data_IF_214422497576
#
_entry.id   IF_214422497576
#
_cell.length_a   1.000
_cell.length_b   1.000
_cell.length_c   1.000
_cell.angle_alpha   90.00
_cell.angle_beta   90.00
_cell.angle_gamma   90.00
#
_symmetry.space_group_name_H-M   'P 1'
#
loop_
_entity.id
_entity.type
_entity.pdbx_description
1 polymer ?
#
# COMPACT_ATOMS: atom_id res chain seq x y z
N UNK A 1 68.11 -14.40 1.89
CA UNK A 1 67.59 -13.60 1.10
C UNK A 1 66.60 -13.53 -0.09
N UNK A 2 66.38 -14.75 -1.03
CA UNK A 2 65.16 -14.94 -1.72
C UNK A 2 64.26 -15.63 -0.92
N UNK A 3 63.92 -16.37 0.10
CA UNK A 3 62.93 -16.72 1.42
C UNK A 3 62.37 -15.68 1.87
N UNK A 4 63.18 -14.74 2.49
CA UNK A 4 62.42 -13.32 2.48
C UNK A 4 61.82 -12.29 1.63
N UNK A 5 62.30 -12.23 0.53
CA UNK A 5 61.92 -11.51 -0.56
C UNK A 5 60.43 -12.01 -1.02
N UNK A 6 60.49 -13.60 -0.89
CA UNK A 6 59.24 -13.80 -1.18
C UNK A 6 57.88 -13.57 -0.34
N UNK A 7 58.36 -13.81 1.01
CA UNK A 7 57.38 -13.68 2.38
C UNK A 7 57.22 -12.36 1.89
N UNK A 8 57.76 -10.83 2.11
CA UNK A 8 57.58 -9.92 1.68
C UNK A 8 56.23 -9.88 0.23
N UNK A 9 56.40 -10.40 -0.77
CA UNK A 9 55.76 -10.41 -2.23
C UNK A 9 54.75 -10.83 -1.85
N UNK A 10 54.47 -12.07 -0.81
CA UNK A 10 53.14 -12.65 -0.06
C UNK A 10 52.35 -12.03 0.47
N UNK A 11 52.77 -11.45 1.56
CA UNK A 11 52.42 -10.25 2.34
C UNK A 11 51.63 -9.19 1.76
N UNK A 12 52.40 -8.59 0.78
CA UNK A 12 51.72 -7.33 -0.34
C UNK A 12 50.80 -7.80 -1.24
N UNK A 13 50.43 -9.18 -1.61
CA UNK A 13 49.64 -9.69 -2.06
C UNK A 13 48.67 -10.17 -1.38
N UNK A 14 48.51 -10.43 -0.37
CA UNK A 14 47.41 -10.62 0.95
C UNK A 14 47.16 -9.04 1.04
N UNK A 15 47.46 -8.38 1.38
CA UNK A 15 47.10 -6.81 1.61
C UNK A 15 46.36 -6.40 0.31
N UNK A 16 46.73 -6.51 -0.40
CA UNK A 16 45.96 -5.69 -1.90
C UNK A 16 44.80 -6.29 -2.01
N UNK A 17 44.74 -8.26 -1.73
CA UNK A 17 43.09 -9.00 -1.84
C UNK A 17 42.08 -8.19 -0.39
N UNK A 18 43.07 -8.06 0.30
CA UNK A 18 42.00 -7.70 1.64
C UNK A 18 41.63 -5.94 1.47
N UNK A 19 42.54 -5.17 0.85
CA UNK A 19 41.81 -3.96 0.27
C UNK A 19 40.63 -4.13 -0.73
N UNK A 20 40.71 -4.70 -1.80
CA UNK A 20 40.12 -4.97 -2.78
C UNK A 20 38.42 -5.90 -2.12
N UNK A 21 38.60 -6.49 -1.19
CA UNK A 21 37.55 -7.25 -0.67
C UNK A 21 37.01 -6.14 0.23
N UNK A 22 37.18 -5.35 0.89
CA UNK A 22 37.28 -4.17 1.88
C UNK A 22 35.72 -3.35 0.37
N UNK A 23 36.76 -2.83 -0.40
CA UNK A 23 36.71 -1.67 -1.24
C UNK A 23 35.74 -2.38 -1.83
N UNK A 24 35.51 -3.40 -2.19
CA UNK A 24 34.29 -4.55 -2.89
C UNK A 24 33.16 -4.46 -1.99
N UNK A 25 33.21 -4.72 -0.58
CA UNK A 25 31.99 -4.90 0.35
C UNK A 25 31.63 -3.29 0.41
N UNK A 26 32.41 -2.30 1.03
CA UNK A 26 32.37 -1.11 1.04
C UNK A 26 31.81 -0.19 0.20
N UNK A 27 31.36 -0.79 -1.61
CA UNK A 27 30.93 -0.46 -2.62
C UNK A 27 29.71 -1.24 -3.15
N UNK A 28 29.09 -2.32 -2.34
CA UNK A 28 28.69 -2.86 -2.09
C UNK A 28 27.20 -2.42 -1.37
N UNK A 29 28.31 -1.83 -0.17
CA UNK A 29 27.25 -1.15 0.86
C UNK A 29 26.54 0.20 0.75
N UNK A 30 27.40 1.20 -0.40
CA UNK A 30 27.25 2.49 -0.67
C UNK A 30 25.78 2.07 -2.12
N UNK A 31 25.76 0.90 -2.40
CA UNK A 31 24.93 0.93 -3.48
C UNK A 31 23.63 0.54 -2.91
N UNK A 32 23.18 0.66 -2.23
CA UNK A 32 21.88 0.44 -1.36
C UNK A 32 21.05 1.27 -1.61
N UNK A 33 20.21 1.21 -3.26
CA UNK A 33 19.53 2.75 -3.22
C UNK A 33 18.70 3.35 -1.58
N UNK A 34 19.15 4.54 -1.28
CA UNK A 34 18.06 4.96 -0.13
C UNK A 34 17.00 5.06 -0.87
N UNK A 35 15.78 4.44 -0.15
CA UNK A 35 14.40 5.12 -0.74
C UNK A 35 14.42 4.47 -2.25
N UNK A 36 14.27 3.27 -2.82
CA UNK A 36 13.77 3.01 -3.68
C UNK A 36 12.42 2.10 -4.03
N UNK A 37 11.85 2.35 -5.59
CA UNK A 37 10.64 1.74 -5.41
C UNK A 37 11.07 0.55 -5.93
N UNK A 38 10.26 -0.68 -5.17
CA UNK A 38 10.09 -2.03 -5.50
C UNK A 38 9.97 -2.81 -6.55
N UNK A 39 10.71 -2.84 -7.27
CA UNK A 39 10.75 -4.18 -8.79
C UNK A 39 9.59 -5.24 -8.72
N UNK A 40 8.86 -6.08 -9.41
CA UNK A 40 7.87 -6.83 -9.84
C UNK A 40 8.54 -8.21 -9.11
N UNK A 41 10.03 -8.57 -8.95
CA UNK A 41 10.51 -9.88 -8.78
C UNK A 41 10.48 -9.60 -7.39
N UNK A 42 10.47 -8.70 -6.59
CA UNK A 42 11.03 -8.56 -5.57
C UNK A 42 9.27 -8.18 -4.72
N UNK A 43 8.66 -7.87 -5.28
CA UNK A 43 7.39 -7.87 -5.21
C UNK A 43 6.49 -9.25 -4.97
N UNK A 44 6.87 -9.81 -5.87
CA UNK A 44 6.18 -11.56 -6.11
C UNK A 44 6.65 -12.12 -4.41
N UNK A 45 8.05 -11.61 -4.69
CA UNK A 45 8.47 -12.57 -2.95
C UNK A 45 8.39 -11.28 -1.56
N UNK A 46 7.74 -10.39 -1.57
CA UNK A 46 7.59 -9.96 -0.49
C UNK A 46 5.77 -9.88 -0.37
N UNK A 47 5.03 -10.06 -1.39
CA UNK A 47 3.76 -9.87 -1.23
C UNK A 47 3.04 -11.46 -1.80
N UNK A 48 3.33 -12.63 -1.84
CA UNK A 48 3.22 -13.96 -1.87
C UNK A 48 1.21 -13.99 -2.65
N UNK A 49 0.54 -13.73 -1.72
CA UNK A 49 -0.87 -13.45 -1.87
C UNK A 49 -1.41 -13.31 -3.01
N UNK A 50 -0.27 -11.79 -3.55
CA UNK A 50 -0.52 -10.72 -4.83
C UNK A 50 0.05 -10.92 -5.75
N UNK A 51 1.00 -12.47 -6.35
CA UNK A 51 1.93 -12.90 -7.08
C UNK A 51 1.38 -12.46 -8.21
N UNK A 52 -0.12 -13.14 -8.73
CA UNK A 52 -0.41 -13.06 -10.24
C UNK A 52 -1.36 -11.55 -10.04
N UNK A 53 -1.29 -10.39 -9.38
CA UNK A 53 -1.50 -9.32 -9.79
C UNK A 53 -0.55 -8.35 -9.14
N UNK A 54 0.92 -8.84 -9.39
CA UNK A 54 2.06 -7.80 -9.80
C UNK A 54 2.35 -7.23 -10.82
N UNK A 55 2.24 -6.25 -11.15
CA UNK A 55 2.28 -5.81 -12.13
C UNK A 55 4.11 -5.31 -12.38
N UNK A 56 4.37 -4.54 -13.10
CA UNK A 56 6.37 -4.35 -13.61
C UNK A 56 6.53 -3.36 -12.20
N UNK A 57 6.27 -2.54 -12.00
CA UNK A 57 6.82 -1.32 -10.71
C UNK A 57 5.80 -1.87 -9.48
N UNK A 58 4.38 -2.29 -9.19
CA UNK A 58 3.37 -2.29 -8.15
C UNK A 58 2.67 -3.27 -8.29
N UNK A 59 1.70 -3.76 -7.22
CA UNK A 59 0.84 -4.41 -7.23
C UNK A 59 -0.76 -4.03 -7.70
N UNK A 60 -1.72 -4.29 -8.81
CA UNK A 60 -2.82 -4.25 -8.96
C UNK A 60 -3.37 -4.76 -7.82
N UNK A 61 -4.45 -3.81 -7.44
CA UNK A 61 -5.17 -3.73 -6.27
C UNK A 61 -6.69 -4.58 -6.76
N UNK A 62 -7.87 -5.49 -6.28
CA UNK A 62 -8.66 -5.51 -6.65
C UNK A 62 -9.76 -5.18 -5.41
N UNK A 63 -11.04 -4.28 -6.18
CA UNK A 63 -11.80 -4.40 -4.46
C UNK A 63 -13.24 -5.32 -4.78
N UNK A 64 -13.31 -5.48 -3.26
CA UNK A 64 -14.17 -6.80 -2.75
C UNK A 64 -15.31 -5.98 -2.47
N UNK A 65 -15.32 -4.79 -1.46
CA UNK A 65 -16.46 -4.34 -1.37
C UNK A 65 -16.24 -2.62 -1.44
N UNK A 66 -17.65 -2.58 -1.67
CA UNK A 66 -17.89 -0.66 -2.18
C UNK A 66 -18.89 -0.48 -1.38
N UNK A 67 -18.70 0.76 -0.87
CA UNK A 67 -19.27 1.43 0.55
C UNK A 67 -20.05 2.77 0.27
N UNK A 68 -20.78 3.41 0.64
CA UNK A 68 -20.79 4.82 0.34
C UNK A 68 -21.35 5.17 2.18
N UNK A 69 -20.96 6.57 1.92
CA UNK A 69 -21.05 7.69 3.73
C UNK A 69 -23.04 7.38 3.34
N UNK A 70 -23.56 7.17 4.78
CA UNK A 70 -24.64 6.69 4.88
C UNK A 70 -25.30 8.29 5.70
N UNK A 71 -25.54 9.05 5.16
CA UNK A 71 -26.95 10.25 5.60
C UNK A 71 -27.40 9.91 6.37
N UNK A 72 -28.10 8.78 6.38
CA UNK A 72 -29.42 8.74 7.48
C UNK A 72 -29.19 8.12 8.75
N UNK A 73 -27.97 7.47 9.29
CA UNK A 73 -27.72 7.04 10.38
C UNK A 73 -26.27 7.91 11.17
N UNK A 74 -25.86 9.04 10.38
CA UNK A 74 -25.11 9.74 10.98
C UNK A 74 -25.72 10.67 12.13
N UNK A 75 -25.41 10.38 13.30
CA UNK A 75 -25.80 10.50 14.45
C UNK A 75 -25.78 11.63 15.17
N UNK A 76 -25.22 12.51 14.01
CA UNK A 76 -24.57 14.08 14.10
C UNK A 76 -25.39 14.86 13.25
N UNK A 77 -26.35 14.86 13.27
CA UNK A 77 -27.25 15.46 12.08
C UNK A 77 -26.65 15.90 10.61
N UNK A 78 -25.80 14.56 9.86
CA UNK A 78 -25.23 14.60 8.65
C UNK A 78 -24.10 15.19 8.76
N UNK A 79 -23.03 15.46 9.66
CA UNK A 79 -22.07 16.05 9.38
C UNK A 79 -20.76 15.11 10.02
N UNK A 80 -19.72 14.70 9.60
CA UNK A 80 -18.63 13.96 10.33
C UNK A 80 -17.36 14.97 10.40
N UNK A 81 -16.94 14.76 11.07
CA UNK A 81 -15.27 15.35 11.81
C UNK A 81 -14.52 15.17 12.71
N UNK A 82 -13.33 15.96 13.09
CA UNK A 82 -13.09 16.10 14.50
C UNK A 82 -12.97 17.14 14.95
N UNK A 83 -13.63 17.55 16.27
CA UNK A 83 -13.79 18.40 17.13
C UNK A 83 -13.38 17.98 18.37
N UNK A 84 -12.40 18.92 18.95
CA UNK A 84 -11.86 18.32 20.54
C UNK A 84 -11.31 17.47 21.14
N UNK A 85 -10.58 16.77 19.72
CA UNK A 85 -9.61 14.99 19.95
C UNK A 85 -11.43 13.89 20.14
N UNK A 86 -12.39 14.58 19.82
CA UNK A 86 -12.96 13.43 19.32
C UNK A 86 -13.34 13.03 17.56
N UNK A 87 -13.11 11.79 17.34
CA UNK A 87 -13.47 11.51 16.23
C UNK A 87 -14.42 10.32 15.94
N UNK A 88 -15.60 11.31 15.15
CA UNK A 88 -16.83 10.99 14.47
C UNK A 88 -16.51 11.05 12.94
N UNK A 89 -16.23 9.30 12.91
CA UNK A 89 -16.19 8.43 12.05
C UNK A 89 -17.51 8.22 10.92
N UNK A 90 -17.55 9.03 9.66
CA UNK A 90 -19.32 8.34 9.24
C UNK A 90 -19.66 7.09 9.55
N UNK A 91 -20.73 6.80 9.49
CA UNK A 91 -21.61 5.64 9.46
C UNK A 91 -21.33 5.13 7.48
N UNK A 92 -20.97 3.87 7.58
CA UNK A 92 -21.21 3.32 5.80
C UNK A 92 -22.11 2.22 5.67
N UNK A 93 -22.84 2.77 4.49
CA UNK A 93 -23.99 1.57 4.14
C UNK A 93 -22.66 1.07 2.51
N UNK A 94 -23.20 -0.48 2.82
CA UNK A 94 -22.59 -1.12 1.41
C UNK A 94 -23.33 -1.05 0.37
N UNK A 95 -22.09 -0.76 -0.61
CA UNK A 95 -23.14 -0.31 -2.25
C UNK A 95 -23.98 -2.12 -2.30
N UNK A 96 -24.92 -2.35 -2.47
CA UNK A 96 -25.29 -3.80 -3.34
C UNK A 96 -25.12 -4.13 -4.41
N UNK A 97 -24.71 -5.34 -4.40
CA UNK A 97 -24.38 -5.79 -6.21
C UNK A 97 -25.83 -5.95 -7.06
N UNK A 98 -26.75 -5.84 -6.24
CA UNK A 98 -28.45 -6.11 -6.96
C UNK A 98 -28.83 -6.80 -8.21
N UNK A 99 -27.88 -8.36 -8.42
CA UNK A 99 -27.89 -8.78 -9.79
C UNK A 99 -26.86 -8.37 -11.02
N UNK A 100 -26.21 -7.33 -10.60
CA UNK A 100 -25.32 -6.57 -11.80
C UNK A 100 -24.17 -7.14 -11.59
N UNK A 101 -23.32 -7.33 -12.86
CA UNK A 101 -21.69 -7.69 -12.47
C UNK A 101 -21.02 -7.09 -12.24
N UNK A 102 -21.41 -5.69 -12.02
CA UNK A 102 -20.74 -4.02 -11.84
C UNK A 102 -20.93 -3.22 -10.79
N UNK A 103 -20.37 -2.36 -10.21
CA UNK A 103 -20.91 -1.24 -9.93
C UNK A 103 -20.74 -0.06 -9.98
N UNK A 104 -21.88 0.22 -9.85
CA UNK A 104 -22.22 2.10 -10.23
C UNK A 104 -22.10 2.77 -9.48
N UNK A 105 -21.13 4.11 -9.60
CA UNK A 105 -20.52 5.33 -8.62
C UNK A 105 -21.09 6.49 -9.56
N UNK A 106 -22.34 6.67 -8.87
CA UNK A 106 -23.07 8.16 -9.23
C UNK A 106 -22.17 9.07 -9.17
N UNK A 107 -22.10 10.22 -10.04
CA UNK A 107 -21.68 11.34 -9.94
C UNK A 107 -21.85 12.06 -8.37
N UNK A 108 -20.41 13.09 -8.78
CA UNK A 108 -20.36 13.78 -7.31
C UNK A 108 -20.62 12.56 -6.36
N UNK A 109 -20.85 11.66 -6.53
CA UNK A 109 -20.54 11.02 -4.90
C UNK A 109 -19.02 10.22 -4.50
N UNK A 110 -19.06 10.07 -3.23
CA UNK A 110 -17.84 9.68 -2.67
C UNK A 110 -17.72 8.25 -1.80
N UNK A 111 -17.16 7.13 -2.41
CA UNK A 111 -16.97 5.74 -2.01
C UNK A 111 -15.63 5.65 -1.06
N UNK A 112 -16.01 4.46 -0.51
CA UNK A 112 -15.13 3.88 -0.07
C UNK A 112 -14.77 2.59 -0.46
N UNK A 113 -13.65 2.03 -1.12
CA UNK A 113 -13.46 1.27 -1.59
C UNK A 113 -12.35 0.11 -0.83
N UNK A 114 -13.04 -1.51 -0.33
CA UNK A 114 -12.36 -1.76 0.67
C UNK A 114 -11.42 -3.43 -0.56
N UNK A 115 -10.26 -3.23 -0.18
CA UNK A 115 -9.64 -4.61 -0.73
C UNK A 115 -9.96 -5.83 -0.80
N UNK A 116 -10.18 -6.92 -1.98
CA UNK A 116 -10.56 -7.92 -1.95
C UNK A 116 -9.38 -8.94 -0.65
N UNK A 117 -8.75 -8.46 -0.08
CA UNK A 117 -7.57 -9.33 1.12
C UNK A 117 -7.00 -8.34 1.49
N UNK A 118 -6.78 -9.08 2.48
CA UNK A 118 -5.37 -8.07 3.38
C UNK A 118 -4.21 -7.98 2.83
N UNK A 119 -3.62 -7.03 3.04
CA UNK A 119 -2.09 -6.82 2.90
C UNK A 119 -1.35 -6.99 3.98
N UNK A 120 -0.56 -7.14 3.99
CA UNK A 120 0.87 -6.71 4.96
C UNK A 120 2.18 -6.24 4.38
N UNK A 121 2.35 -4.81 4.96
CA UNK A 121 3.31 -4.04 4.29
C UNK A 121 4.57 -4.25 5.06
N UNK A 122 5.27 -4.67 4.39
CA UNK A 122 6.88 -5.01 5.33
C UNK A 122 7.66 -3.37 6.13
N UNK A 123 7.92 -3.96 7.12
CA UNK A 123 8.88 -3.42 8.31
C UNK A 123 9.83 -2.53 7.22
N UNK A 124 10.05 -1.14 7.13
CA UNK A 124 10.77 -0.71 6.33
C UNK A 124 10.61 -0.30 4.93
N UNK A 125 9.21 -0.20 4.55
CA UNK A 125 8.65 0.14 3.18
C UNK A 125 7.38 0.80 3.99
N UNK A 126 7.38 1.63 2.63
CA UNK A 126 5.27 2.38 2.41
C UNK A 126 5.02 1.94 1.05
N UNK A 127 3.92 1.96 1.62
CA UNK A 127 3.21 1.88 -0.06
C UNK A 127 2.40 3.31 -0.53
N UNK A 128 2.29 3.61 -1.42
CA UNK A 128 1.47 4.78 -2.03
C UNK A 128 0.56 4.16 -3.34
N UNK A 129 -0.56 4.48 -3.14
CA UNK A 129 -1.78 4.13 -4.15
C UNK A 129 -2.04 5.32 -5.10
N UNK A 130 -2.48 4.66 -6.41
CA UNK A 130 -3.09 5.59 -7.44
C UNK A 130 -4.24 4.84 -8.21
N UNK A 131 -4.99 5.34 -9.03
CA UNK A 131 -5.38 4.36 -9.89
C UNK A 131 -4.85 4.13 -11.19
N UNK A 132 -5.53 3.08 -11.23
CA UNK A 132 -5.15 2.92 -13.44
C UNK A 132 -5.40 3.84 -13.78
N UNK A 133 -4.73 3.86 -14.96
CA UNK A 133 -4.77 5.22 -15.83
C UNK A 133 -6.37 5.04 -16.50
N UNK A 134 -7.04 3.31 -17.06
CA UNK A 134 -8.09 3.99 -17.34
C UNK A 134 -9.68 4.32 -16.57
N UNK A 135 -8.94 4.09 -15.11
CA UNK A 135 -10.57 4.70 -14.26
C UNK A 135 -10.02 6.46 -14.01
N UNK A 136 -9.43 6.47 -13.53
CA UNK A 136 -8.71 8.28 -13.81
C UNK A 136 -9.22 8.75 -14.79
N UNK A 137 -8.82 8.35 -16.20
CA UNK A 137 -9.93 8.77 -17.58
C UNK A 137 -11.15 8.66 -17.54
N UNK A 138 -11.79 7.75 -16.89
CA UNK A 138 -13.37 8.18 -16.63
C UNK A 138 -13.67 8.89 -15.45
N UNK A 139 -12.46 10.15 -14.76
CA UNK A 139 -13.33 10.91 -14.21
C UNK A 139 -13.60 10.45 -12.62
N UNK A 140 -12.30 9.10 -12.09
CA UNK A 140 -12.27 8.90 -10.77
C UNK A 140 -11.29 9.31 -10.32
N UNK A 141 -11.36 9.84 -9.04
CA UNK A 141 -10.38 10.21 -8.33
C UNK A 141 -9.96 9.66 -6.93
N UNK A 142 -8.51 8.96 -6.96
CA UNK A 142 -8.52 8.44 -5.55
C UNK A 142 -8.19 9.27 -4.61
N UNK A 143 -8.70 9.48 -3.33
CA UNK A 143 -7.78 9.82 -2.12
C UNK A 143 -7.72 9.22 -0.61
N UNK A 144 -6.10 9.11 -0.68
CA UNK A 144 -5.63 8.01 -0.15
C UNK A 144 -4.86 8.93 1.05
N UNK A 145 -4.23 7.75 1.79
CA UNK A 145 -3.05 8.06 2.73
C UNK A 145 -1.82 6.99 2.42
N UNK A 146 -1.11 6.96 2.87
CA UNK A 146 -0.10 6.57 2.56
C UNK A 146 -0.37 5.02 3.63
N UNK A 147 0.23 4.04 2.78
CA UNK A 147 0.34 2.80 3.76
C UNK A 147 1.08 2.31 4.73
N UNK A 148 1.51 2.67 5.78
CA UNK A 148 2.70 2.55 6.42
C UNK A 148 3.34 1.27 7.00
N UNK A 149 4.47 1.61 7.25
CA UNK A 149 5.52 0.69 7.59
C UNK A 149 5.19 -0.51 8.62
N UNK A 150 5.13 -1.61 7.99
CA UNK A 150 4.37 -2.48 9.20
C UNK A 150 2.61 -2.86 9.18
N UNK A 151 2.29 -1.95 8.49
CA UNK A 151 1.04 -2.21 8.50
C UNK A 151 0.07 -3.52 7.86
N UNK A 152 -0.61 -3.85 8.97
CA UNK A 152 -1.03 -5.57 8.62
C UNK A 152 -2.75 -5.08 8.44
N UNK A 153 -3.59 -5.58 7.75
CA UNK A 153 -5.16 -5.36 7.58
C UNK A 153 -5.36 -4.83 5.89
N UNK A 154 -6.73 -5.28 5.74
CA UNK A 154 -7.24 -4.22 5.17
C UNK A 154 -7.86 -3.42 4.27
N UNK A 155 -6.83 -2.90 3.07
CA UNK A 155 -7.15 -1.39 3.25
C UNK A 155 -8.47 -0.79 2.77
N UNK A 156 -8.62 0.32 3.02
CA UNK A 156 -10.06 0.84 2.37
C UNK A 156 -10.02 2.28 2.26
N UNK A 157 -9.84 2.61 0.92
CA UNK A 157 -9.40 3.46 -0.24
C UNK A 157 -10.59 4.50 -0.36
N UNK A 158 -10.64 5.70 -0.81
CA UNK A 158 -11.22 6.32 -0.83
C UNK A 158 -11.65 6.44 -2.55
N UNK A 159 -12.63 6.61 -3.03
CA UNK A 159 -12.95 7.19 -4.36
C UNK A 159 -13.74 8.15 -4.84
N UNK A 160 -13.70 9.14 -5.35
CA UNK A 160 -14.54 10.50 -6.00
C UNK A 160 -15.03 10.01 -7.64
N UNK A 161 -16.22 10.03 -7.76
CA UNK A 161 -16.56 10.13 -9.30
C UNK A 161 -16.89 11.57 -9.26
N UNK A 162 -15.67 12.65 -9.81
CA UNK A 162 -15.70 13.96 -10.36
C UNK A 162 -16.16 14.29 -11.54
N UNK A 163 -16.73 12.89 -12.60
CA UNK A 163 -16.76 13.03 -13.89
C UNK A 163 -18.74 13.67 -13.63
N UNK A 164 -19.59 14.33 -14.68
CA UNK A 164 -20.66 14.68 -14.98
C UNK A 164 -21.64 13.48 -14.89
N UNK A 165 -21.20 12.04 -15.00
CA UNK A 165 -21.77 10.86 -15.98
C UNK A 165 -21.50 9.80 -14.62
N UNK A 166 -22.21 8.33 -14.48
CA UNK A 166 -21.63 7.25 -13.73
C UNK A 166 -20.96 6.54 -14.59
N UNK A 167 -19.88 6.38 -13.74
CA UNK A 167 -18.78 5.40 -14.27
C UNK A 167 -19.20 3.55 -13.35
N UNK A 168 -19.31 2.81 -14.15
CA UNK A 168 -19.56 1.41 -14.43
C UNK A 168 -18.20 0.83 -13.90
N UNK A 169 -17.96 0.20 -12.75
CA UNK A 169 -16.57 -0.32 -12.51
C UNK A 169 -16.74 -2.25 -12.05
N UNK A 170 -16.62 -2.86 -13.19
CA UNK A 170 -16.73 -4.36 -12.77
C UNK A 170 -16.14 -4.96 -11.58
N UNK A 171 -17.19 -6.02 -11.24
CA UNK A 171 -16.62 -6.55 -10.02
C UNK A 171 -15.00 -7.26 -10.28
N UNK A 172 -14.34 -7.23 -9.17
CA UNK A 172 -12.94 -8.16 -9.56
C UNK A 172 -11.86 -7.35 -9.83
N UNK A 173 -12.69 -6.21 -10.96
CA UNK A 173 -11.56 -5.24 -11.60
C UNK A 173 -10.37 -5.16 -10.71
N UNK A 174 -9.42 -4.75 -11.62
CA UNK A 174 -7.77 -4.14 -11.11
C UNK A 174 -8.30 -2.55 -11.16
N UNK A 175 -8.47 -2.00 -10.25
CA UNK A 175 -8.53 -0.56 -10.07
C UNK A 175 -7.53 0.38 -9.46
N UNK A 176 -6.60 -0.16 -8.74
CA UNK A 176 -5.80 0.52 -7.63
C UNK A 176 -4.62 0.06 -8.07
N UNK A 177 -3.16 0.51 -8.35
CA UNK A 177 -2.05 0.09 -8.54
C UNK A 177 -0.98 0.48 -6.78
N UNK A 178 -1.15 -0.46 -6.39
CA UNK A 178 -0.08 0.14 -4.93
C UNK A 178 1.50 0.36 -5.45
N UNK A 179 2.42 1.02 -5.11
CA UNK A 179 3.80 1.00 -5.48
C UNK A 179 4.31 0.88 -4.25
N UNK A 180 5.33 0.27 -3.73
CA UNK A 180 5.86 0.06 -2.70
C UNK A 180 7.08 0.52 -2.51
N UNK A 181 7.87 1.71 -1.40
CA UNK A 181 9.02 2.19 -1.27
C UNK A 181 9.77 1.77 -0.52
N UNK A 182 10.83 1.29 -0.55
CA UNK A 182 11.59 1.07 1.21
C UNK A 182 12.04 2.60 1.55
N UNK A 183 11.78 2.39 2.57
CA UNK A 183 12.30 3.77 3.53
C UNK A 183 13.63 3.58 4.00
N UNK A 184 14.56 4.79 4.37
CA UNK A 184 15.59 4.80 4.64
C UNK A 184 15.15 5.30 6.39
N UNK A 185 15.81 4.21 6.98
CA UNK A 185 16.17 4.23 8.65
C UNK A 185 14.51 4.21 9.18
N UNK A 186 13.47 3.45 8.49
CA UNK A 186 12.07 3.66 9.58
C UNK A 186 12.66 2.47 10.03
N UNK A 187 12.20 2.25 11.53
CA UNK A 187 12.35 1.50 12.79
C UNK A 187 10.94 1.04 13.89
N UNK A 188 10.31 2.26 13.35
CA UNK A 188 8.84 2.42 13.85
C UNK A 188 8.14 1.36 13.17
N UNK A 189 7.02 0.52 13.79
CA UNK A 189 6.12 -0.12 13.23
C UNK A 189 4.59 1.06 13.60
N UNK A 190 3.59 0.54 12.20
CA UNK A 190 2.66 0.97 12.55
C UNK A 190 1.22 0.62 13.73
N UNK A 191 1.16 1.34 14.64
CA UNK A 191 0.50 0.66 15.44
C UNK A 191 -0.74 1.90 16.06
N UNK A 192 -1.75 1.90 14.55
CA UNK A 192 -2.82 2.78 14.18
C UNK A 192 -4.36 1.76 14.89
N UNK A 193 -5.26 2.44 15.00
CA UNK A 193 -6.75 1.79 14.71
C UNK A 193 -6.84 0.86 13.52
N UNK A 194 -6.30 0.95 12.31
CA UNK A 194 -6.39 0.47 11.35
C UNK A 194 -5.88 -1.11 11.16
N UNK A 195 -5.22 -1.18 12.68
CA UNK A 195 -3.88 -2.40 12.43
C UNK A 195 -4.84 -3.85 12.78
N UNK A 196 -4.39 -4.49 12.30
CA UNK A 196 -5.23 -6.29 12.43
C UNK A 196 -6.87 -6.00 12.08
N UNK A 197 -7.44 -5.24 11.42
CA UNK A 197 -8.43 -4.78 11.01
C UNK A 197 -9.45 -4.33 12.00
N UNK A 198 -8.75 -3.87 13.26
CA UNK A 198 -9.27 -3.57 14.62
C UNK A 198 -10.65 -3.19 14.97
N UNK A 199 -10.55 -1.55 14.17
CA UNK A 199 -11.61 -0.45 13.60
C UNK A 199 -13.02 -1.51 13.24
N UNK A 200 -12.56 -2.45 12.00
CA UNK A 200 -13.91 -2.86 11.53
C UNK A 200 -14.60 -3.91 12.18
N UNK A 201 -13.68 -4.65 13.27
CA UNK A 201 -14.01 -5.66 14.44
C UNK A 201 -14.88 -5.31 15.34
N UNK A 202 -14.54 -4.03 15.88
CA UNK A 202 -15.26 -3.28 16.78
C UNK A 202 -16.68 -2.72 16.42
N UNK A 203 -17.09 -2.68 15.01
CA UNK A 203 -17.85 -1.86 14.90
C UNK A 203 -19.22 -3.47 14.37
N UNK A 204 -18.59 -4.27 14.02
CA UNK A 204 -19.25 -5.40 14.02
C UNK A 204 -20.22 -6.29 15.10
N UNK A 205 -19.75 -5.92 16.35
CA UNK A 205 -19.77 -6.06 17.54
C UNK A 205 -20.73 -4.96 17.92
N UNK A 206 -21.32 -3.74 17.87
CA UNK A 206 -21.78 -2.58 17.82
C UNK A 206 -23.11 -2.90 16.74
N UNK A 207 -23.12 -3.78 16.06
CA UNK A 207 -24.52 -4.19 15.29
C UNK A 207 -25.56 -4.89 15.13
N UNK A 208 -25.45 -5.96 16.17
CA UNK A 208 -25.87 -7.01 17.03
C UNK A 208 -26.83 -6.63 18.27
#
# INVERSE_FOLDING_TARGET
MIMILLNIILELILIVILLLTLYKSYNNKTRECKGSVIGNRKLKEMFPNFKDDVAENGIDLRIGELYIINKKESDHNGWVGCVDDEKLPPSYAEVKKEGRDHYILEPKNYYFAKIDRPIHIPKGHIQQYYLRSTFSRCGLILTDAIGDSDFNGTLMLGIYNSSPVQVHMGFNERIIQAVTIKTDGTDISYDGNYQNDKIYNEKRNLGQ
#
